data_IF_161647174027
#
_entry.id   IF_161647174027
#
_cell.length_a   1.000
_cell.length_b   1.000
_cell.length_c   1.000
_cell.angle_alpha   90.00
_cell.angle_beta   90.00
_cell.angle_gamma   90.00
#
_symmetry.space_group_name_H-M   'P 1'
#
loop_
_entity.id
_entity.type
_entity.pdbx_description
1 polymer ?
#
# COMPACT_ATOMS: atom_id res chain seq x y z
N UNK A 1 -9.33 -8.64 4.03
CA UNK A 1 -7.92 -8.22 4.63
C UNK A 1 -6.94 -9.27 3.61
N UNK A 2 -5.76 -8.70 3.48
CA UNK A 2 -4.73 -9.49 2.61
C UNK A 2 -4.51 -10.93 3.66
N UNK A 3 -4.95 -10.90 4.95
CA UNK A 3 -4.57 -11.87 5.75
C UNK A 3 -5.78 -12.80 4.92
N UNK A 4 -7.04 -12.57 4.99
CA UNK A 4 -8.27 -12.88 5.20
C UNK A 4 -7.82 -14.10 3.75
N UNK A 5 -7.88 -12.87 2.54
CA UNK A 5 -7.11 -13.93 1.23
C UNK A 5 -6.47 -14.73 0.91
N UNK A 6 -5.56 -14.76 2.03
CA UNK A 6 -4.15 -15.82 2.23
C UNK A 6 -5.19 -17.42 2.68
N UNK A 7 -5.39 -16.77 3.79
CA UNK A 7 -6.15 -17.90 4.08
C UNK A 7 -7.49 -18.47 3.61
N UNK A 8 -8.20 -17.46 2.71
CA UNK A 8 -9.03 -18.28 2.00
C UNK A 8 -8.27 -19.29 0.53
N UNK A 9 -7.52 -18.44 0.14
CA UNK A 9 -6.32 -19.40 -1.10
C UNK A 9 -6.10 -20.57 -0.48
N UNK A 10 -5.74 -20.69 0.55
CA UNK A 10 -5.40 -21.69 1.60
C UNK A 10 -6.21 -22.91 1.64
N UNK A 11 -7.61 -22.43 2.07
CA UNK A 11 -8.52 -23.29 2.39
C UNK A 11 -9.01 -23.83 0.61
N UNK A 12 -8.66 -23.24 -0.39
CA UNK A 12 -9.03 -23.83 -2.05
C UNK A 12 -7.66 -24.38 -2.40
N UNK A 13 -6.67 -24.93 -1.41
CA UNK A 13 -5.45 -25.80 -1.84
C UNK A 13 -4.07 -24.96 -2.28
N UNK A 14 -3.99 -23.73 -2.21
CA UNK A 14 -3.10 -22.88 -2.05
C UNK A 14 -2.24 -23.06 -0.84
N UNK A 15 -0.48 -22.55 -1.23
CA UNK A 15 0.85 -22.22 -0.29
C UNK A 15 0.39 -21.42 1.01
N UNK A 16 0.42 -21.69 1.96
CA UNK A 16 0.15 -20.98 3.27
C UNK A 16 1.59 -19.74 3.15
N UNK A 17 1.02 -18.65 3.40
CA UNK A 17 2.10 -17.83 4.14
C UNK A 17 1.78 -17.21 5.19
N UNK A 18 2.96 -17.62 6.19
CA UNK A 18 2.80 -17.39 7.55
C UNK A 18 2.10 -15.57 7.86
N UNK A 19 1.19 -15.84 8.74
CA UNK A 19 0.80 -14.40 9.15
C UNK A 19 1.84 -13.14 9.24
N UNK A 20 2.92 -13.33 9.82
CA UNK A 20 4.34 -12.13 10.25
C UNK A 20 4.68 -11.97 9.44
N UNK A 21 4.92 -13.18 7.82
CA UNK A 21 5.28 -12.71 7.04
C UNK A 21 4.45 -11.82 5.93
N UNK A 22 3.40 -11.90 6.47
CA UNK A 22 2.11 -11.02 5.54
C UNK A 22 2.26 -9.82 5.60
N UNK A 23 2.32 -9.03 7.33
CA UNK A 23 3.10 -8.07 8.39
C UNK A 23 4.06 -7.52 7.69
N UNK A 24 4.88 -8.39 8.07
CA UNK A 24 6.38 -7.86 7.73
C UNK A 24 6.57 -7.34 6.42
N UNK A 25 6.00 -7.96 5.26
CA UNK A 25 6.43 -7.44 3.96
C UNK A 25 5.15 -6.32 3.31
N UNK A 26 3.73 -5.99 4.69
CA UNK A 26 3.26 -4.94 4.36
C UNK A 26 3.94 -3.89 4.64
N UNK A 27 4.07 -3.94 5.93
CA UNK A 27 5.22 -2.83 6.31
C UNK A 27 6.65 -2.80 5.42
N UNK A 28 7.12 -3.27 5.05
CA UNK A 28 8.27 -3.23 4.38
C UNK A 28 7.64 -2.67 2.39
N UNK A 29 7.29 -2.77 2.70
CA UNK A 29 6.29 -2.67 1.19
C UNK A 29 6.13 -0.84 1.28
N UNK A 30 5.57 -0.11 2.29
CA UNK A 30 5.25 1.21 2.70
C UNK A 30 6.21 1.65 2.70
N UNK A 31 7.85 1.13 3.41
CA UNK A 31 8.79 2.00 3.29
C UNK A 31 9.61 1.66 2.32
N UNK A 32 9.62 0.47 1.63
CA UNK A 32 10.28 1.13 -0.06
C UNK A 32 9.17 1.90 -1.12
N UNK A 33 8.03 2.18 -0.50
CA UNK A 33 7.16 3.31 -1.62
C UNK A 33 7.94 4.48 -1.36
N UNK A 34 8.10 5.03 0.09
CA UNK A 34 8.63 6.45 0.24
C UNK A 34 9.82 6.35 0.23
N UNK A 35 10.65 5.46 0.47
CA UNK A 35 12.46 5.03 0.28
C UNK A 35 12.84 5.08 -0.89
N UNK A 36 12.08 4.49 -1.78
CA UNK A 36 12.53 3.59 -2.98
C UNK A 36 11.53 4.53 -4.38
N UNK A 37 10.77 3.91 -4.03
CA UNK A 37 9.65 4.11 -5.58
C UNK A 37 9.58 5.69 -5.71
N UNK A 38 8.73 6.39 -4.81
CA UNK A 38 8.25 7.27 -4.82
C UNK A 38 9.20 8.76 -5.32
N UNK A 39 10.38 8.89 -4.98
CA UNK A 39 11.32 9.03 -5.36
C UNK A 39 11.89 9.52 -7.03
N UNK A 40 11.70 7.75 -7.41
CA UNK A 40 12.47 7.77 -8.69
C UNK A 40 11.44 7.50 -9.66
N UNK A 41 10.19 7.47 -9.50
CA UNK A 41 9.34 7.60 -10.58
C UNK A 41 8.85 8.90 -11.06
N UNK A 42 8.52 8.87 -12.59
CA UNK A 42 7.97 10.12 -13.07
C UNK A 42 6.37 10.70 -12.22
N UNK A 43 5.50 9.56 -12.39
CA UNK A 43 4.57 9.27 -11.84
C UNK A 43 3.82 8.21 -10.96
N UNK A 44 2.94 8.81 -10.37
CA UNK A 44 2.47 7.29 -8.76
C UNK A 44 1.14 8.09 -8.89
N UNK A 45 0.52 6.77 -8.91
CA UNK A 45 -1.38 7.50 -8.17
C UNK A 45 -1.17 6.15 -6.77
N UNK A 46 -1.69 6.70 -5.50
CA UNK A 46 -1.58 6.09 -4.40
C UNK A 46 -3.04 5.92 -3.74
N UNK A 47 -3.88 4.55 -3.73
CA UNK A 47 -4.83 4.58 -3.20
C UNK A 47 -5.20 3.60 -2.17
N UNK A 48 -6.05 4.09 -1.51
CA UNK A 48 -6.61 3.23 -0.15
C UNK A 48 -8.21 2.76 -0.98
N UNK A 49 -7.93 1.12 -0.95
CA UNK A 49 -8.94 -0.29 -1.20
C UNK A 49 -9.65 -0.69 -0.32
N UNK A 50 -9.54 0.05 1.40
CA UNK A 50 -10.08 -0.39 2.36
C UNK A 50 -12.13 -1.21 2.04
N UNK A 51 -12.30 0.31 1.26
CA UNK A 51 -13.61 0.65 0.90
C UNK A 51 -14.12 0.00 -0.24
N UNK A 52 -15.25 -0.20 -0.95
CA UNK A 52 -15.87 -1.15 -2.15
C UNK A 52 -15.32 -0.39 -3.05
N UNK A 53 -15.35 1.36 -3.28
CA UNK A 53 -14.61 2.43 -4.48
C UNK A 53 -13.27 2.47 -3.77
N UNK A 54 -12.47 2.11 -4.46
CA UNK A 54 -10.91 2.62 -4.45
C UNK A 54 -10.81 4.21 -4.21
N UNK A 55 -9.99 4.87 -3.51
CA UNK A 55 -9.99 6.06 -3.11
C UNK A 55 -8.54 6.60 -3.50
N UNK A 56 -8.55 7.59 -4.34
CA UNK A 56 -6.94 8.58 -4.32
C UNK A 56 -7.05 9.15 -3.32
N UNK A 57 -5.77 9.08 -2.69
CA UNK A 57 -5.01 9.61 -1.32
C UNK A 57 -3.88 10.44 -1.84
N UNK A 58 -3.42 9.82 -2.90
CA UNK A 58 -1.98 11.21 -3.18
C UNK A 58 -1.96 11.03 -4.65
N UNK A 59 -1.24 11.95 -5.10
CA UNK A 59 -0.66 11.65 -6.63
C UNK A 59 0.15 12.20 -7.08
N UNK A 60 1.35 11.68 -7.66
CA UNK A 60 2.69 12.15 -8.26
C UNK A 60 2.78 12.45 -9.79
N UNK A 61 2.85 13.30 -10.43
CA UNK A 61 3.07 14.08 -11.85
C UNK A 61 4.32 14.50 -11.99
N UNK A 62 5.23 14.28 -12.99
CA UNK A 62 6.63 14.86 -13.10
C UNK A 62 6.68 16.15 -13.48
N UNK A 63 7.87 16.64 -12.40
CA UNK A 63 8.05 18.14 -12.34
C UNK A 63 7.14 18.50 -11.51
N UNK A 64 6.41 18.31 -11.20
CA UNK A 64 5.19 18.64 -9.38
C UNK A 64 5.94 18.23 -8.27
N UNK A 65 5.82 18.85 -7.19
CA UNK A 65 5.29 17.82 -5.71
C UNK A 65 4.43 16.71 -5.66
N UNK A 66 4.65 16.32 -4.82
CA UNK A 66 3.38 14.96 -4.59
C UNK A 66 2.13 15.48 -4.22
N UNK A 67 1.23 15.36 -5.12
CA UNK A 67 -0.57 15.98 -4.45
C UNK A 67 -1.33 15.22 -3.70
N UNK A 68 -1.71 15.97 -2.65
CA UNK A 68 -2.48 14.60 -1.51
C UNK A 68 -3.16 14.93 -1.44
N UNK A 69 -4.39 14.45 -1.69
CA UNK A 69 -5.81 14.12 -1.82
C UNK A 69 -6.53 14.26 -0.14
N UNK A 70 -5.86 13.09 0.65
CA UNK A 70 -6.22 12.65 1.66
C UNK A 70 -4.93 12.49 2.57
N UNK A 71 -4.83 14.01 2.91
CA UNK A 71 -4.18 13.89 4.39
C UNK A 71 -3.80 13.01 5.52
N UNK A 72 -5.14 12.97 5.57
CA UNK A 72 -5.47 12.21 7.12
C UNK A 72 -5.13 10.56 6.69
N UNK A 73 -5.30 9.95 5.57
CA UNK A 73 -5.51 8.51 5.32
C UNK A 73 -3.59 8.50 4.94
N UNK A 74 -2.87 9.70 4.11
CA UNK A 74 -1.55 10.00 3.61
C UNK A 74 -0.65 9.93 4.48
N UNK A 75 -1.17 10.66 5.67
CA UNK A 75 -0.11 10.28 7.26
C UNK A 75 -0.38 8.87 7.94
N UNK A 76 -1.78 8.59 7.85
CA UNK A 76 -1.48 7.43 8.68
C UNK A 76 -0.74 6.27 7.62
N UNK A 77 -0.94 5.97 6.34
CA UNK A 77 -0.13 5.32 5.74
C UNK A 77 1.47 5.77 5.88
N UNK A 78 2.00 6.72 5.67
CA UNK A 78 3.50 7.23 5.97
C UNK A 78 4.33 7.23 7.50
N UNK A 79 3.12 6.92 8.30
CA UNK A 79 3.56 6.73 9.82
C UNK A 79 3.33 5.10 10.32
N UNK A 80 3.07 4.31 9.26
CA UNK A 80 3.04 2.68 9.37
C UNK A 80 4.35 2.27 10.02
N UNK A 81 4.65 2.23 11.70
CA UNK A 81 5.59 2.11 11.98
C UNK A 81 5.23 -0.10 11.85
#
# INVERSE_FOLDING_TARGET
MAIERVKTRVQEGGHNIETDVIKRRYKNGINNLFDIYLPIVNEALIFDNIAIKAELIAQKILGSETEISNVTKFNKLKNTK
#
